data_IF_404321823476
#
_entry.id   IF_404321823476
#
_cell.length_a   1.000
_cell.length_b   1.000
_cell.length_c   1.000
_cell.angle_alpha   90.00
_cell.angle_beta   90.00
_cell.angle_gamma   90.00
#
_symmetry.space_group_name_H-M   'P 1'
#
loop_
_entity.id
_entity.type
_entity.pdbx_description
1 polymer ?
#
# COMPACT_ATOMS: atom_id res chain seq x y z
N UNK A 1 0.98 22.94 -14.44
CA UNK A 1 0.82 22.84 -13.12
C UNK A 1 1.03 21.33 -12.32
N UNK A 2 1.85 20.67 -11.55
CA UNK A 2 1.59 19.59 -10.89
C UNK A 2 0.72 19.37 -9.78
N UNK A 3 -0.03 18.29 -9.79
CA UNK A 3 -0.66 17.95 -8.62
C UNK A 3 -0.43 16.47 -8.88
N UNK A 4 -0.08 15.89 -7.37
CA UNK A 4 0.36 14.32 -7.07
C UNK A 4 -0.61 14.19 -5.84
N UNK A 5 -0.83 12.88 -6.28
CA UNK A 5 -2.47 12.85 -5.07
C UNK A 5 -1.44 11.21 -4.51
N UNK A 6 -1.59 10.36 -3.59
CA UNK A 6 -1.10 9.54 -2.99
C UNK A 6 -1.94 8.58 -1.80
N UNK A 7 -2.07 7.29 -2.12
CA UNK A 7 -3.33 6.95 -1.77
C UNK A 7 -3.08 5.31 -1.92
N UNK A 8 -3.66 4.29 -1.17
CA UNK A 8 -3.61 3.00 -1.14
C UNK A 8 -4.25 2.53 -2.53
N UNK A 9 -5.80 3.15 -2.81
CA UNK A 9 -6.79 2.98 -3.53
C UNK A 9 -6.67 2.86 -4.64
N UNK A 10 -5.76 4.15 -5.18
CA UNK A 10 -5.84 4.81 -6.30
C UNK A 10 -6.25 3.63 -7.79
N UNK A 11 -5.89 2.44 -7.63
CA UNK A 11 -5.85 1.49 -8.58
C UNK A 11 -7.03 0.48 -8.28
N UNK A 12 -7.97 0.78 -7.22
CA UNK A 12 -9.18 -0.11 -6.95
C UNK A 12 -9.88 -0.23 -8.36
N UNK A 13 -10.52 -1.08 -8.70
CA UNK A 13 -11.73 -1.59 -9.51
C UNK A 13 -13.04 -1.45 -8.33
N UNK A 14 -12.95 -1.21 -7.00
CA UNK A 14 -14.16 -1.43 -6.62
C UNK A 14 -14.37 -0.24 -5.72
N UNK A 15 -15.55 -0.44 -5.03
CA UNK A 15 -16.20 0.35 -4.37
C UNK A 15 -15.83 2.27 -4.92
N UNK A 16 -15.96 3.20 -3.68
CA UNK A 16 -15.98 4.09 -4.02
C UNK A 16 -14.83 4.96 -5.12
N UNK A 17 -13.45 4.12 -5.18
CA UNK A 17 -12.34 4.77 -5.92
C UNK A 17 -12.06 3.99 -6.92
N UNK A 18 -12.97 3.18 -7.25
CA UNK A 18 -13.12 2.30 -9.01
C UNK A 18 -12.57 3.70 -10.02
N UNK A 19 -13.22 4.52 -10.37
CA UNK A 19 -12.72 5.46 -11.30
C UNK A 19 -11.34 6.98 -11.00
N UNK A 20 -10.93 6.80 -10.22
CA UNK A 20 -9.67 7.45 -9.53
C UNK A 20 -8.59 7.27 -10.68
N UNK A 21 -8.38 6.12 -11.25
CA UNK A 21 -7.24 6.00 -12.34
C UNK A 21 -8.32 6.60 -13.23
N UNK A 22 -9.20 6.71 -13.91
CA UNK A 22 -9.81 7.39 -15.18
C UNK A 22 -9.53 8.90 -14.87
N UNK A 23 -9.49 9.34 -13.82
CA UNK A 23 -9.12 11.00 -14.20
C UNK A 23 -7.29 11.35 -13.46
N UNK A 24 -6.58 10.38 -13.67
CA UNK A 24 -4.97 10.54 -13.31
C UNK A 24 -4.22 10.52 -14.96
N UNK A 25 -3.47 11.29 -14.94
CA UNK A 25 -2.85 11.13 -16.24
C UNK A 25 -1.87 10.47 -16.34
N UNK A 26 -1.20 9.89 -14.99
CA UNK A 26 -0.28 8.96 -14.77
C UNK A 26 -0.49 8.34 -13.16
N UNK A 27 0.02 7.07 -13.17
CA UNK A 27 -0.43 5.91 -11.90
C UNK A 27 1.03 5.55 -12.03
N UNK A 28 1.65 5.59 -10.19
CA UNK A 28 2.40 4.89 -10.56
C UNK A 28 2.44 4.10 -9.16
N UNK A 29 2.81 2.99 -9.27
CA UNK A 29 2.93 1.61 -7.95
C UNK A 29 4.37 1.50 -7.76
N UNK A 30 3.98 1.67 -5.90
CA UNK A 30 5.31 1.24 -5.17
C UNK A 30 5.51 0.12 -4.77
N UNK A 31 6.34 -1.18 -5.63
CA UNK A 31 6.28 -2.12 -5.25
C UNK A 31 7.23 -2.36 -3.89
N UNK A 32 6.92 -2.37 -2.55
CA UNK A 32 7.73 -2.47 -1.45
C UNK A 32 7.85 -3.54 -1.60
N UNK A 33 9.21 -4.07 -0.70
CA UNK A 33 9.80 -5.26 -0.62
C UNK A 33 8.96 -6.29 0.93
N UNK A 34 8.24 -7.31 0.87
CA UNK A 34 7.01 -7.59 1.84
C UNK A 34 7.68 -7.54 3.39
N UNK A 35 8.78 -8.31 2.98
CA UNK A 35 9.87 -8.22 4.69
C UNK A 35 9.91 -7.30 4.93
N UNK A 36 10.61 -5.97 4.30
CA UNK A 36 11.35 -4.64 4.91
C UNK A 36 9.92 -4.15 5.16
N UNK A 37 8.77 -4.16 4.97
CA UNK A 37 7.55 -3.03 4.89
C UNK A 37 6.84 -3.53 5.98
N UNK A 38 6.95 -5.63 6.34
CA UNK A 38 6.38 -5.51 7.68
C UNK A 38 6.90 -5.12 8.87
N UNK A 39 8.65 -4.69 8.75
CA UNK A 39 9.14 -4.46 10.07
C UNK A 39 9.24 -3.06 10.12
N UNK A 40 8.92 -2.65 9.04
CA UNK A 40 8.36 -1.01 8.98
C UNK A 40 7.10 -0.77 9.95
N UNK A 41 5.96 -1.38 9.70
CA UNK A 41 4.80 -1.41 10.17
C UNK A 41 4.76 -1.91 11.61
N UNK A 42 5.72 -3.04 12.22
CA UNK A 42 6.01 -3.34 13.19
C UNK A 42 6.47 -2.58 14.02
N UNK A 43 7.35 -2.04 13.94
CA UNK A 43 7.67 -0.36 14.76
C UNK A 43 7.10 0.31 14.78
N UNK A 44 6.58 0.70 13.65
CA UNK A 44 5.44 1.81 13.63
C UNK A 44 4.79 1.86 14.60
N UNK A 45 4.21 0.68 14.90
CA UNK A 45 2.70 0.11 15.93
C UNK A 45 3.39 0.46 17.11
N UNK A 46 5.00 -0.20 16.95
CA UNK A 46 5.59 -0.29 18.76
C UNK A 46 5.62 1.49 18.73
N UNK A 47 6.08 2.29 18.22
CA UNK A 47 5.57 3.67 18.24
C UNK A 47 4.82 4.21 18.45
N UNK A 48 3.60 3.54 18.50
CA UNK A 48 2.23 4.26 18.59
C UNK A 48 1.63 3.70 20.50
N UNK A 49 2.43 2.75 20.98
CA UNK A 49 2.61 1.98 22.30
C UNK A 49 1.49 0.80 22.25
N UNK A 50 1.46 0.40 21.22
CA UNK A 50 1.35 -0.98 20.83
C UNK A 50 2.05 -2.33 21.64
N UNK A 51 1.79 -3.02 22.38
CA UNK A 51 2.86 -4.37 22.32
C UNK A 51 3.20 -5.27 21.31
N UNK A 52 4.37 -5.35 21.24
CA UNK A 52 5.18 -6.32 20.16
C UNK A 52 3.79 -7.56 19.61
N UNK A 53 3.35 -8.15 20.39
CA UNK A 53 2.32 -8.76 19.81
C UNK A 53 1.26 -8.62 19.27
N UNK A 54 0.70 -7.45 19.61
CA UNK A 54 -0.50 -6.80 19.06
C UNK A 54 0.33 -6.07 17.42
N UNK A 55 1.34 -5.21 17.68
CA UNK A 55 1.88 -4.79 16.45
C UNK A 55 2.02 -6.13 15.40
N UNK A 56 2.71 -7.57 15.46
CA UNK A 56 2.43 -8.16 14.90
C UNK A 56 1.23 -9.16 14.38
N UNK A 57 0.39 -9.04 15.53
CA UNK A 57 -0.81 -9.67 14.69
C UNK A 57 -2.03 -8.54 13.71
N UNK A 58 -1.51 -7.29 14.29
CA UNK A 58 -2.34 -6.43 13.03
C UNK A 58 -1.19 -6.36 11.66
N UNK A 59 0.11 -6.21 11.61
CA UNK A 59 0.40 -6.50 10.81
C UNK A 59 0.45 -7.50 9.45
N UNK A 60 0.34 -8.59 10.31
CA UNK A 60 0.29 -9.81 9.42
C UNK A 60 -1.07 -10.63 9.58
N UNK A 61 -1.73 -9.77 10.08
CA UNK A 61 -3.62 -9.89 9.92
C UNK A 61 -4.18 -8.82 8.74
N UNK A 62 -4.61 -7.51 9.45
CA UNK A 62 -5.19 -6.97 8.02
C UNK A 62 -4.48 -6.07 7.30
N UNK A 63 -3.27 -5.95 7.67
CA UNK A 63 -2.37 -4.61 6.99
C UNK A 63 -1.92 -6.16 5.79
N UNK A 64 -2.03 -7.31 6.21
CA UNK A 64 -1.27 -7.97 4.74
C UNK A 64 -2.46 -8.30 4.07
N UNK A 65 -3.58 -8.87 4.71
CA UNK A 65 -4.59 -8.62 3.74
C UNK A 65 -5.30 -7.75 2.59
N UNK A 66 -5.23 -6.59 3.41
CA UNK A 66 -4.74 -5.00 2.83
C UNK A 66 -4.26 -5.05 1.38
N UNK A 67 -2.39 -5.14 1.95
CA UNK A 67 -1.70 -5.01 1.27
C UNK A 67 -1.96 -5.87 0.02
N UNK A 68 -2.54 -7.15 -0.37
CA UNK A 68 -2.64 -8.43 -0.97
C UNK A 68 -4.11 -8.03 -1.96
N UNK A 69 -5.00 -7.19 -1.14
CA UNK A 69 -5.31 -6.53 -2.35
C UNK A 69 -4.96 -5.59 -2.99
N UNK A 70 -4.55 -4.70 -2.41
CA UNK A 70 -3.52 -3.44 -3.34
C UNK A 70 -2.81 -4.01 -4.34
N UNK A 71 -1.89 -5.05 -4.21
CA UNK A 71 -0.71 -5.53 -5.30
C UNK A 71 -1.79 -6.23 -5.99
N UNK A 72 -2.84 -7.26 -5.87
CA UNK A 72 -3.52 -7.23 -7.06
C UNK A 72 -3.68 -6.19 -8.19
N UNK A 73 -3.84 -5.03 -7.81
CA UNK A 73 -4.40 -3.69 -8.48
C UNK A 73 -3.04 -3.30 -9.54
N UNK A 74 -1.44 -3.76 -8.92
CA UNK A 74 -0.27 -3.36 -9.26
C UNK A 74 -0.23 -3.41 -11.03
N UNK A 75 -0.86 -4.47 -11.94
CA UNK A 75 -1.53 -4.14 -13.41
C UNK A 75 -1.60 -3.16 -13.85
N UNK A 76 -2.77 -2.47 -13.22
CA UNK A 76 -3.43 -1.12 -13.42
C UNK A 76 -2.29 0.28 -13.78
N UNK A 77 -1.27 0.11 -13.01
CA UNK A 77 0.04 1.34 -12.89
C UNK A 77 0.22 1.09 -14.16
N UNK A 78 0.94 2.55 -15.00
CA UNK A 78 1.45 2.79 -16.10
C UNK A 78 2.65 2.56 -15.40
N UNK A 79 3.21 2.61 -14.52
CA UNK A 79 4.63 2.03 -13.99
C UNK A 79 4.73 1.62 -12.55
N UNK A 80 5.46 1.13 -12.14
CA UNK A 80 5.78 -0.24 -10.88
C UNK A 80 6.96 0.38 -10.74
N UNK A 81 7.63 0.62 -9.45
CA UNK A 81 8.78 1.27 -8.61
C UNK A 81 8.80 0.44 -8.18
N UNK A 82 10.11 -0.52 -7.99
CA UNK A 82 10.49 -1.70 -7.41
C UNK A 82 11.68 -1.17 -6.40
N UNK A 83 11.11 -1.46 -4.74
CA UNK A 83 12.29 -1.42 -3.99
C UNK A 83 13.38 -2.38 -3.86
N UNK A 84 14.30 -1.80 -4.15
CA UNK A 84 16.03 -2.74 -4.34
C UNK A 84 16.36 -2.34 -2.72
N UNK A 85 16.34 -3.99 -2.11
CA UNK A 85 17.03 -3.94 -0.95
C UNK A 85 18.18 -3.80 -0.51
#
# INVERSE_FOLDING_TARGET
RLVIVDGNFLLSTQGPWQHVKDVLDEAWFLDAVPEARRERLIRRYISFGFTPEIARAKTEGVDERTSALIRSTAPRADLAIREVG
#
